data_IF_935617306629
#
_entry.id   IF_935617306629
#
_cell.length_a   1.000
_cell.length_b   1.000
_cell.length_c   1.000
_cell.angle_alpha   90.00
_cell.angle_beta   90.00
_cell.angle_gamma   90.00
#
_symmetry.space_group_name_H-M   'P 1'
#
loop_
_entity.id
_entity.type
_entity.pdbx_description
1 polymer ?
#
# COMPACT_ATOMS: atom_id res chain seq x y z
N UNK A 1 20.28 2.46 -15.22
CA UNK A 1 18.72 3.19 -15.37
C UNK A 1 18.26 4.42 -13.76
N UNK A 2 18.26 3.18 -13.00
CA UNK A 2 18.04 4.04 -11.75
C UNK A 2 18.54 5.12 -10.94
N UNK A 3 20.04 4.83 -11.16
CA UNK A 3 21.20 5.73 -11.76
C UNK A 3 20.71 7.29 -11.95
N UNK A 4 20.95 6.70 -13.45
CA UNK A 4 20.04 7.83 -14.11
C UNK A 4 19.14 8.38 -13.90
N UNK A 5 18.23 8.08 -12.98
CA UNK A 5 16.94 9.05 -12.96
C UNK A 5 17.37 9.70 -11.65
N UNK A 6 17.68 9.04 -10.47
CA UNK A 6 18.31 9.62 -9.49
C UNK A 6 18.77 10.57 -9.30
N UNK A 7 19.73 10.79 -10.51
CA UNK A 7 20.68 12.02 -10.82
C UNK A 7 19.85 12.90 -11.75
N UNK A 8 18.62 13.17 -11.90
CA UNK A 8 18.05 13.54 -13.04
C UNK A 8 16.78 14.92 -11.48
N UNK A 9 17.43 14.88 -9.75
CA UNK A 9 16.42 15.16 -9.04
C UNK A 9 15.21 14.34 -8.61
N UNK A 10 15.38 13.11 -8.76
CA UNK A 10 14.24 11.83 -8.36
C UNK A 10 14.82 11.40 -7.17
N UNK A 11 13.71 11.81 -6.05
CA UNK A 11 14.05 11.46 -4.54
C UNK A 11 13.37 10.14 -4.30
N UNK A 12 13.48 8.87 -5.64
CA UNK A 12 13.31 7.76 -5.79
C UNK A 12 14.49 6.61 -4.78
N UNK A 13 15.31 6.83 -4.68
CA UNK A 13 16.64 6.37 -4.39
C UNK A 13 16.27 6.36 -2.82
N UNK A 14 16.07 7.49 -2.37
CA UNK A 14 15.48 7.56 -0.88
C UNK A 14 14.64 6.92 -0.16
N UNK A 15 13.35 7.03 -1.49
CA UNK A 15 12.37 5.97 -0.87
C UNK A 15 12.43 4.86 -0.39
N UNK A 16 13.22 4.10 -1.40
CA UNK A 16 13.99 2.92 -1.39
C UNK A 16 14.93 2.46 -0.04
N UNK A 17 15.88 3.57 0.38
CA UNK A 17 16.27 3.42 1.10
C UNK A 17 15.68 3.66 3.08
N UNK A 18 14.81 4.16 2.49
CA UNK A 18 13.55 4.45 3.43
C UNK A 18 12.77 2.88 4.02
N UNK A 19 12.05 2.38 3.05
CA UNK A 19 11.68 1.06 2.68
C UNK A 19 12.60 -0.24 3.49
N UNK A 20 13.56 0.10 2.88
CA UNK A 20 14.67 -0.96 3.23
C UNK A 20 15.01 -1.26 4.97
N UNK A 21 14.94 0.70 5.32
CA UNK A 21 15.54 0.77 6.71
C UNK A 21 14.06 0.39 7.60
N UNK A 22 12.60 -0.02 6.74
CA UNK A 22 11.71 -0.06 7.62
C UNK A 22 12.12 -1.49 8.07
N UNK A 23 11.93 -2.10 7.11
CA UNK A 23 11.69 -3.63 6.83
C UNK A 23 13.54 -4.15 7.87
N UNK A 24 14.35 -3.89 7.89
CA UNK A 24 15.27 -4.04 8.90
C UNK A 24 14.45 -3.84 10.36
N UNK A 25 14.29 -2.69 10.51
CA UNK A 25 14.38 -2.18 12.06
C UNK A 25 13.16 -2.93 12.49
N UNK A 26 11.93 -3.27 11.32
CA UNK A 26 11.14 -4.70 11.80
C UNK A 26 11.67 -5.64 12.14
N UNK A 27 12.41 -5.95 11.15
CA UNK A 27 12.96 -7.37 11.38
C UNK A 27 14.02 -7.68 12.79
N UNK A 28 14.40 -6.24 13.02
CA UNK A 28 15.22 -5.87 14.48
C UNK A 28 14.33 -5.64 16.19
N UNK A 29 13.01 -5.84 15.41
CA UNK A 29 11.62 -5.75 16.39
C UNK A 29 12.01 -4.14 16.81
N UNK A 30 12.63 -3.31 16.20
CA UNK A 30 12.54 -2.05 17.04
C UNK A 30 11.58 -0.96 16.39
N UNK A 31 10.10 -1.63 17.16
CA UNK A 31 8.97 -1.29 16.85
C UNK A 31 8.92 0.42 17.04
N UNK A 32 9.39 1.21 17.76
CA UNK A 32 9.45 2.67 17.57
C UNK A 32 10.04 3.51 16.31
N UNK A 33 11.15 3.27 16.43
CA UNK A 33 12.05 3.33 14.86
C UNK A 33 11.04 2.80 13.29
N UNK A 34 10.68 1.46 13.71
CA UNK A 34 9.88 1.03 12.54
C UNK A 34 8.85 1.64 12.31
N UNK A 35 8.27 2.49 13.86
CA UNK A 35 6.76 3.34 13.35
C UNK A 35 7.26 4.89 12.67
N UNK A 36 8.37 5.48 12.83
CA UNK A 36 8.61 6.82 12.85
C UNK A 36 9.09 6.50 11.26
N UNK A 37 9.72 5.49 10.46
CA UNK A 37 10.13 5.40 9.35
C UNK A 37 9.03 5.35 8.30
N UNK A 38 8.07 4.10 9.00
CA UNK A 38 6.71 3.91 8.41
C UNK A 38 6.17 5.65 7.94
N UNK A 39 5.95 6.22 8.93
CA UNK A 39 5.30 7.36 9.19
C UNK A 39 5.78 8.45 8.13
N UNK A 40 7.22 8.69 8.33
CA UNK A 40 8.36 9.69 7.46
C UNK A 40 8.39 9.07 6.13
N UNK A 41 8.16 7.58 5.74
CA UNK A 41 7.99 7.28 4.29
C UNK A 41 6.79 7.44 3.98
N UNK A 42 5.73 7.56 4.59
CA UNK A 42 4.15 7.86 3.92
C UNK A 42 4.46 9.55 3.96
N UNK A 43 4.99 9.83 4.41
CA UNK A 43 4.93 11.77 4.48
C UNK A 43 5.70 11.73 3.17
N UNK A 44 6.64 11.55 3.05
CA UNK A 44 7.56 11.29 1.39
C UNK A 44 6.62 11.13 0.25
N UNK A 45 6.45 10.11 0.56
CA UNK A 45 5.08 9.89 -0.83
C UNK A 45 4.06 8.83 -0.26
N UNK A 46 2.81 9.17 -0.27
CA UNK A 46 1.79 8.26 -0.22
C UNK A 46 1.83 6.42 -0.41
N UNK A 47 2.63 6.08 -0.80
CA UNK A 47 2.90 4.64 -1.10
C UNK A 47 3.45 3.71 -0.43
N UNK A 48 4.40 4.07 0.55
CA UNK A 48 4.76 2.90 1.80
C UNK A 48 3.44 2.61 2.69
N UNK A 49 2.29 3.14 2.37
CA UNK A 49 1.48 3.12 3.35
C UNK A 49 0.80 1.60 3.40
N UNK A 50 1.16 0.80 1.75
CA UNK A 50 0.79 -0.46 1.63
C UNK A 50 1.78 -1.30 2.27
N UNK A 51 2.58 -1.29 3.00
CA UNK A 51 3.11 -2.24 3.83
C UNK A 51 2.61 -2.15 5.51
N UNK A 52 1.88 -0.76 5.54
CA UNK A 52 1.41 -1.18 6.73
C UNK A 52 0.92 -2.56 7.95
N UNK A 53 -0.19 -3.08 6.73
CA UNK A 53 -1.03 -4.42 6.96
C UNK A 53 0.06 -5.36 7.36
N UNK A 54 1.14 -5.37 6.01
CA UNK A 54 1.87 -6.85 6.22
C UNK A 54 3.03 -6.60 7.79
N UNK A 55 3.35 -5.55 7.72
CA UNK A 55 4.40 -4.98 9.33
C UNK A 55 3.06 -5.26 10.26
N UNK A 56 2.22 -4.85 10.28
CA UNK A 56 1.29 -5.64 11.60
C UNK A 56 0.74 -6.72 11.88
N UNK A 57 0.67 -6.89 10.35
CA UNK A 57 0.52 -9.27 11.01
C UNK A 57 1.50 -9.61 11.12
N UNK A 58 2.75 -9.57 10.27
CA UNK A 58 3.94 -10.03 10.80
C UNK A 58 4.28 -9.93 12.46
N UNK A 59 3.91 -9.24 12.81
CA UNK A 59 4.38 -8.45 14.39
C UNK A 59 3.46 -9.36 15.64
N UNK A 60 3.33 -10.25 15.34
CA UNK A 60 3.02 -11.31 16.17
C UNK A 60 3.68 -12.15 17.40
N UNK A 61 2.83 -12.06 18.49
CA UNK A 61 3.42 -12.78 19.44
C UNK A 61 4.72 -13.64 19.69
N UNK A 62 5.03 -14.98 18.98
CA UNK A 62 6.22 -15.66 18.41
C UNK A 62 7.02 -15.20 17.89
N UNK A 63 6.45 -14.29 16.67
CA UNK A 63 8.19 -12.88 16.48
C UNK A 63 8.10 -12.38 17.07
N UNK A 64 7.58 -11.80 18.24
CA UNK A 64 8.50 -10.66 19.04
C UNK A 64 8.81 -11.35 20.23
N UNK A 65 8.50 -12.33 20.97
CA UNK A 65 8.74 -12.84 21.71
C UNK A 65 10.11 -13.71 21.97
N UNK A 66 10.76 -14.18 20.63
CA UNK A 66 11.90 -14.81 20.07
C UNK A 66 13.59 -14.28 20.99
N UNK A 67 13.33 -12.95 21.53
CA UNK A 67 14.42 -12.29 21.59
C UNK A 67 14.75 -12.06 23.50
N UNK A 68 13.74 -12.34 23.76
CA UNK A 68 13.82 -12.67 25.33
C UNK A 68 14.08 -13.70 26.05
N UNK A 69 14.93 -14.63 25.03
CA UNK A 69 15.09 -15.96 25.44
C UNK A 69 16.44 -16.54 25.97
N UNK A 70 17.18 -15.58 25.11
CA UNK A 70 19.37 -16.01 24.90
C UNK A 70 20.15 -14.63 25.68
N UNK A 71 19.41 -14.25 27.30
CA UNK A 71 19.99 -13.34 28.08
C UNK A 71 19.61 -13.76 29.44
N UNK A 72 19.56 -14.66 30.17
CA UNK A 72 19.58 -15.35 31.31
C UNK A 72 19.47 -16.59 31.66
N UNK A 73 20.40 -16.90 32.44
CA UNK A 73 20.44 -18.01 33.35
C UNK A 73 19.48 -18.18 34.29
N UNK A 74 18.52 -19.54 34.47
CA UNK A 74 18.07 -19.69 35.51
C UNK A 74 17.09 -20.87 35.87
N UNK A 75 17.46 -22.04 35.59
CA UNK A 75 17.62 -23.57 36.39
C UNK A 75 15.70 -23.60 36.64
N UNK A 76 15.41 -24.77 36.24
CA UNK A 76 14.07 -25.56 36.65
C UNK A 76 12.63 -25.18 35.73
N UNK A 77 11.54 -26.18 35.16
CA UNK A 77 12.01 -27.80 35.78
C UNK A 77 11.19 -28.59 34.77
N UNK A 78 11.77 -29.49 34.49
CA UNK A 78 10.75 -31.08 33.57
C UNK A 78 9.94 -31.21 34.39
N UNK A 79 8.71 -31.10 34.22
CA UNK A 79 7.22 -31.55 34.68
C UNK A 79 6.10 -30.40 33.86
N UNK A 80 6.05 -30.71 32.98
CA UNK A 80 4.49 -31.75 33.23
C UNK A 80 3.50 -31.32 31.80
N UNK A 81 3.20 -33.07 31.40
CA UNK A 81 2.20 -33.15 30.09
C UNK A 81 0.94 -32.10 30.32
N UNK A 82 0.71 -31.21 29.84
CA UNK A 82 -1.18 -31.20 29.24
C UNK A 82 -1.15 -30.28 27.81
N UNK A 83 -1.26 -31.69 26.96
CA UNK A 83 -1.79 -31.10 25.72
C UNK A 83 -3.70 -30.94 26.29
N UNK A 84 -4.22 -29.99 26.14
CA UNK A 84 -5.72 -29.69 25.39
C UNK A 84 -5.93 -29.56 24.10
N UNK A 85 -6.42 -30.35 23.22
CA UNK A 85 -7.00 -29.92 22.27
C UNK A 85 -8.16 -29.73 22.46
N UNK A 86 -8.54 -27.95 22.63
CA UNK A 86 -9.52 -27.51 22.54
C UNK A 86 -9.95 -26.59 21.28
N UNK A 87 -10.78 -27.10 20.10
CA UNK A 87 -10.88 -26.49 19.50
C UNK A 87 -12.09 -25.45 19.98
N UNK A 88 -12.10 -24.32 20.33
CA UNK A 88 -12.42 -23.59 20.82
C UNK A 88 -12.78 -22.87 19.40
N UNK A 89 -14.14 -22.70 19.10
CA UNK A 89 -14.99 -21.85 18.06
C UNK A 89 -15.03 -20.36 18.64
N UNK A 90 -13.73 -19.89 18.29
CA UNK A 90 -13.43 -18.24 18.60
C UNK A 90 -14.57 -17.41 18.20
N UNK A 91 -15.49 -16.79 18.79
CA UNK A 91 -16.01 -15.50 18.60
C UNK A 91 -15.03 -14.85 17.56
N UNK A 92 -15.32 -14.05 16.66
CA UNK A 92 -14.62 -13.44 15.86
C UNK A 92 -14.31 -12.23 16.58
N UNK A 93 -14.78 -12.05 17.51
CA UNK A 93 -14.79 -10.44 18.30
C UNK A 93 -13.36 -10.75 19.22
N UNK A 94 -13.33 -12.11 20.32
CA UNK A 94 -12.06 -12.74 20.59
C UNK A 94 -10.84 -12.56 19.92
N UNK A 95 -11.42 -13.29 18.19
CA UNK A 95 -10.01 -12.92 17.77
C UNK A 95 -9.33 -11.32 17.29
N UNK A 96 -10.27 -10.61 16.94
CA UNK A 96 -9.94 -9.47 17.16
C UNK A 96 -9.04 -8.54 18.51
N UNK A 97 -9.69 -9.07 19.77
CA UNK A 97 -9.25 -8.46 21.35
C UNK A 97 -7.27 -9.19 21.39
N UNK A 98 -7.38 -10.03 20.62
CA UNK A 98 -6.54 -11.25 20.50
C UNK A 98 -5.06 -10.90 19.56
N UNK A 99 -5.64 -10.26 18.42
CA UNK A 99 -4.70 -8.62 17.46
C UNK A 99 -4.15 -7.95 17.84
N UNK A 100 -4.86 -7.75 18.86
CA UNK A 100 -4.55 -6.24 19.66
C UNK A 100 -3.19 -6.45 20.32
N UNK A 101 -2.16 -6.21 19.87
CA UNK A 101 -0.47 -6.47 20.95
C UNK A 101 -0.03 -4.65 20.92
N UNK A 102 0.94 -4.76 22.34
CA UNK A 102 1.42 -3.48 22.69
C UNK A 102 2.55 -2.71 21.54
N UNK A 103 3.02 -4.15 20.65
CA UNK A 103 4.04 -4.03 20.08
C UNK A 103 3.18 -2.70 18.25
N UNK A 104 2.10 -3.71 18.47
CA UNK A 104 1.19 -3.24 17.02
C UNK A 104 0.24 -1.61 17.52
N UNK A 105 -0.31 -2.07 18.29
CA UNK A 105 -0.42 -0.21 19.12
C UNK A 105 1.15 1.05 19.20
N UNK A 106 1.82 0.44 19.25
CA UNK A 106 2.69 1.51 19.21
C UNK A 106 3.49 1.63 17.81
N UNK A 107 3.31 0.94 17.04
CA UNK A 107 3.82 1.13 15.56
C UNK A 107 2.35 1.98 15.00
N UNK A 108 1.57 1.72 15.39
CA UNK A 108 0.17 2.66 14.80
C UNK A 108 -0.02 4.03 15.22
N UNK A 109 0.40 3.95 16.70
CA UNK A 109 0.58 5.40 17.41
C UNK A 109 1.99 6.32 16.58
N UNK A 110 3.01 5.42 17.05
CA UNK A 110 4.27 6.32 16.08
C UNK A 110 4.60 6.72 14.70
N UNK A 111 3.61 5.73 13.72
CA UNK A 111 3.89 6.16 12.37
C UNK A 111 3.10 7.15 12.86
N UNK A 112 1.43 7.05 13.09
CA UNK A 112 0.46 8.36 13.00
C UNK A 112 0.75 9.76 13.50
N UNK A 113 1.75 9.68 14.50
CA UNK A 113 2.00 10.85 15.60
C UNK A 113 3.13 11.56 14.42
N UNK A 114 4.01 10.45 13.72
CA UNK A 114 5.38 10.88 12.62
C UNK A 114 3.97 12.01 11.59
N UNK A 115 3.71 11.50 10.76
CA UNK A 115 2.82 11.92 9.75
C UNK A 115 2.24 12.85 9.64
N UNK A 116 1.52 12.75 11.03
CA UNK A 116 0.92 13.79 11.54
C UNK A 116 1.14 14.82 11.44
N UNK A 117 2.41 14.84 12.79
CA UNK A 117 3.16 15.75 13.17
C UNK A 117 3.79 16.69 11.82
N UNK A 118 5.03 16.38 11.12
CA UNK A 118 4.69 16.30 10.04
C UNK A 118 4.18 17.24 9.16
N UNK A 119 3.02 17.02 8.56
CA UNK A 119 1.97 16.89 7.62
C UNK A 119 1.51 18.43 8.57
N UNK A 120 1.35 18.46 9.76
CA UNK A 120 1.16 19.62 10.48
C UNK A 120 1.98 20.47 10.36
N UNK A 121 3.19 20.62 10.73
CA UNK A 121 4.62 21.36 10.39
C UNK A 121 4.41 21.74 8.97
N UNK A 122 4.30 21.10 7.88
CA UNK A 122 4.09 21.30 7.01
C UNK A 122 2.87 22.30 6.13
N UNK A 123 1.63 21.93 6.62
CA UNK A 123 0.43 22.63 6.57
C UNK A 123 1.01 24.04 7.25
N UNK A 124 1.37 24.08 8.77
CA UNK A 124 1.66 25.45 9.08
C UNK A 124 2.65 26.43 8.15
N UNK A 125 3.68 26.08 7.57
CA UNK A 125 4.55 26.81 6.58
C UNK A 125 3.53 26.88 4.95
N UNK A 126 3.32 26.71 5.10
CA UNK A 126 2.72 26.73 3.07
C UNK A 126 0.92 26.58 2.92
N UNK A 127 0.00 26.34 3.70
CA UNK A 127 -0.93 26.36 3.77
C UNK A 127 -1.82 25.61 3.33
N UNK A 128 -2.89 25.77 2.43
CA UNK A 128 -3.66 25.15 1.45
C UNK A 128 -3.04 24.63 0.16
N UNK A 129 -1.76 25.57 -0.58
CA UNK A 129 -0.97 24.79 -1.77
C UNK A 129 -0.32 23.64 -1.33
N UNK A 130 0.17 23.25 0.26
CA UNK A 130 0.90 22.11 0.36
C UNK A 130 -0.29 20.91 0.00
N UNK A 131 -1.65 21.27 0.94
CA UNK A 131 -2.36 20.14 0.49
C UNK A 131 -2.67 19.99 -0.91
N UNK A 132 -2.76 20.89 -2.08
CA UNK A 132 -3.16 20.90 -2.80
C UNK A 132 -2.54 20.01 -3.72
N UNK A 133 -0.88 20.20 -3.68
CA UNK A 133 0.40 20.01 -5.05
C UNK A 133 0.82 18.20 -4.34
N UNK A 134 0.97 18.53 -2.73
CA UNK A 134 1.30 17.55 -2.37
C UNK A 134 0.30 15.61 -2.57
N UNK A 135 -0.91 16.07 -2.53
CA UNK A 135 -2.10 15.24 -2.29
C UNK A 135 -3.42 15.38 -3.27
N UNK A 136 -4.18 16.20 -3.84
CA UNK A 136 -5.04 16.32 -4.34
C UNK A 136 -4.85 16.37 -5.81
N UNK A 137 -3.46 17.07 -6.18
CA UNK A 137 -2.79 16.88 -7.60
C UNK A 137 -2.84 15.62 -7.88
N UNK A 138 -2.42 14.69 -7.21
CA UNK A 138 -2.45 13.43 -7.80
C UNK A 138 -3.39 12.60 -7.95
N UNK A 139 -4.33 12.84 -7.05
CA UNK A 139 -6.03 11.95 -7.47
C UNK A 139 -6.41 12.57 -8.38
N UNK A 140 -6.44 14.02 -8.79
CA UNK A 140 -7.08 14.53 -9.41
C UNK A 140 -6.48 14.00 -11.72
N UNK A 141 -5.71 13.86 -11.36
CA UNK A 141 -4.58 13.91 -12.88
C UNK A 141 -4.76 12.77 -13.47
N UNK A 142 -5.38 12.37 -14.46
CA UNK A 142 -5.51 11.25 -15.27
C UNK A 142 -4.79 11.50 -16.57
N UNK A 143 -4.05 10.55 -16.93
CA UNK A 143 -3.43 10.38 -18.02
C UNK A 143 -3.89 8.84 -19.08
N UNK A 144 -4.37 9.60 -20.05
CA UNK A 144 -4.99 8.78 -20.92
C UNK A 144 -4.55 8.53 -22.42
N UNK A 145 -3.41 9.15 -22.44
CA UNK A 145 -2.96 8.92 -24.33
C UNK A 145 -1.49 7.84 -24.25
N UNK A 146 -0.58 8.02 -22.64
CA UNK A 146 0.71 7.17 -22.33
C UNK A 146 0.36 6.22 -21.28
N UNK A 147 -0.71 5.76 -21.36
CA UNK A 147 -1.17 5.31 -19.75
C UNK A 147 -1.19 3.59 -20.46
N UNK A 148 -0.43 2.85 -19.66
CA UNK A 148 -0.28 1.03 -20.30
C UNK A 148 -0.63 0.30 -18.90
N UNK A 149 -1.70 1.25 -18.23
CA UNK A 149 -2.30 0.02 -17.03
C UNK A 149 -3.49 -0.78 -17.86
N UNK A 150 -3.76 -1.63 -17.18
CA UNK A 150 -4.91 -3.10 -17.45
C UNK A 150 -5.80 -1.55 -17.82
N UNK A 151 -6.53 -0.33 -17.28
CA UNK A 151 -7.79 0.49 -17.52
C UNK A 151 -7.62 1.49 -18.43
N UNK A 152 -6.54 1.23 -19.23
CA UNK A 152 -6.39 2.51 -20.12
C UNK A 152 -7.27 2.84 -21.34
N UNK A 153 -7.95 0.93 -22.21
CA UNK A 153 -8.91 1.36 -22.85
C UNK A 153 -9.81 2.09 -22.67
N UNK A 154 -10.46 2.14 -21.38
CA UNK A 154 -12.12 1.82 -20.41
C UNK A 154 -11.87 3.39 -20.32
N UNK A 155 -10.73 4.10 -19.50
CA UNK A 155 -10.53 5.23 -19.38
C UNK A 155 -10.03 6.52 -20.74
N UNK A 156 -9.83 5.65 -21.76
CA UNK A 156 -10.08 6.19 -23.38
C UNK A 156 -11.46 6.36 -23.55
N UNK A 157 -11.99 6.05 -23.68
CA UNK A 157 -13.60 5.54 -24.35
C UNK A 157 -14.71 6.48 -23.05
N UNK A 158 -13.96 6.62 -21.83
CA UNK A 158 -14.65 7.77 -21.17
C UNK A 158 -14.43 8.71 -21.43
N UNK A 159 -13.29 9.33 -21.48
CA UNK A 159 -12.95 10.58 -21.87
C UNK A 159 -13.56 10.93 -23.06
N UNK A 160 -13.25 10.36 -24.37
CA UNK A 160 -14.28 10.36 -25.25
C UNK A 160 -15.50 10.61 -25.22
N UNK A 161 -16.40 10.28 -24.88
CA UNK A 161 -17.99 10.15 -24.16
C UNK A 161 -17.73 11.40 -23.58
N UNK A 162 -17.23 11.92 -22.58
CA UNK A 162 -17.59 13.24 -22.03
C UNK A 162 -17.19 14.43 -22.74
N UNK A 163 -16.01 14.17 -23.85
CA UNK A 163 -15.23 15.16 -24.94
C UNK A 163 -17.34 15.21 -25.90
N UNK A 164 -17.64 14.53 -26.26
CA UNK A 164 -18.56 14.51 -27.38
C UNK A 164 -19.77 14.70 -26.54
N UNK A 165 -19.87 15.27 -25.55
CA UNK A 165 -21.07 15.64 -24.88
C UNK A 165 -21.56 17.30 -24.43
N UNK A 166 -19.58 18.14 -25.14
CA UNK A 166 -19.60 19.27 -25.00
C UNK A 166 -19.77 19.91 -26.30
N UNK A 167 -20.61 19.20 -27.63
CA UNK A 167 -20.79 19.71 -28.83
C UNK A 167 -21.83 19.42 -29.28
N UNK A 168 -22.94 19.22 -28.56
CA UNK A 168 -24.12 19.38 -29.33
C UNK A 168 -24.24 20.96 -28.85
N UNK A 169 -25.04 21.17 -29.90
CA UNK A 169 -25.83 22.53 -29.62
C UNK A 169 -27.23 22.46 -28.67
N UNK A 170 -27.42 23.78 -27.83
CA UNK A 170 -28.35 23.27 -26.62
C UNK A 170 -29.46 23.41 -26.87
N UNK A 171 -30.28 23.00 -28.31
CA UNK A 171 -31.21 22.85 -28.97
C UNK A 171 -31.64 21.35 -29.18
N UNK A 172 -30.66 20.46 -29.61
CA UNK A 172 -30.68 18.77 -29.55
C UNK A 172 -30.10 18.05 -28.38
N UNK A 173 -29.63 18.76 -27.14
CA UNK A 173 -29.11 17.98 -25.82
C UNK A 173 -29.95 18.02 -25.24
N UNK A 174 -31.62 19.01 -25.40
CA UNK A 174 -33.26 18.76 -24.72
C UNK A 174 -33.85 17.37 -25.30
N UNK A 175 -33.55 17.33 -26.65
CA UNK A 175 -34.04 16.31 -27.61
C UNK A 175 -33.42 14.39 -27.24
N UNK A 176 -32.60 14.76 -26.67
CA UNK A 176 -31.18 13.76 -26.38
C UNK A 176 -31.56 13.07 -24.76
N UNK A 177 -32.09 14.15 -23.90
CA UNK A 177 -32.66 13.84 -22.61
C UNK A 177 -33.33 12.76 -22.24
N UNK A 178 -34.08 12.30 -23.32
CA UNK A 178 -35.04 11.51 -22.83
C UNK A 178 -34.63 10.05 -23.31
N UNK A 179 -33.10 9.64 -23.73
CA UNK A 179 -32.51 8.68 -23.59
C UNK A 179 -31.09 8.53 -23.06
N UNK A 180 -31.15 9.50 -21.90
CA UNK A 180 -29.84 9.02 -21.03
C UNK A 180 -30.56 8.56 -19.94
N UNK A 181 -30.31 7.28 -20.37
CA UNK A 181 -30.01 5.61 -18.65
C UNK A 181 -29.29 6.36 -17.98
N UNK A 182 -29.56 7.58 -17.47
CA UNK A 182 -29.55 8.11 -15.76
C UNK A 182 -29.11 6.80 -14.86
N UNK A 183 -28.55 5.68 -15.58
CA UNK A 183 -27.93 4.61 -14.45
C UNK A 183 -27.56 4.89 -12.97
N UNK A 184 -28.55 4.67 -11.98
CA UNK A 184 -27.46 4.88 -10.79
C UNK A 184 -26.91 3.75 -10.25
N UNK A 185 -26.13 3.32 -11.50
CA UNK A 185 -24.96 2.42 -11.23
C UNK A 185 -23.66 2.80 -12.25
N UNK A 186 -23.94 3.92 -12.85
CA UNK A 186 -22.79 4.51 -13.37
C UNK A 186 -21.99 4.62 -11.93
N UNK A 187 -21.03 3.26 -11.52
CA UNK A 187 -20.24 3.37 -10.70
C UNK A 187 -19.11 4.25 -11.00
N UNK A 188 -18.51 5.33 -10.56
CA UNK A 188 -17.71 5.99 -11.37
C UNK A 188 -16.43 5.01 -11.49
N UNK A 189 -16.42 4.11 -12.85
CA UNK A 189 -15.30 3.25 -13.38
C UNK A 189 -14.24 3.70 -12.97
N UNK A 190 -13.56 5.00 -12.35
CA UNK A 190 -12.71 5.56 -11.89
C UNK A 190 -11.93 4.99 -10.50
N UNK A 191 -13.19 4.99 -9.85
CA UNK A 191 -12.89 4.45 -8.36
C UNK A 191 -12.88 2.61 -8.32
N UNK A 192 -13.25 2.07 -9.75
CA UNK A 192 -13.58 0.55 -9.03
C UNK A 192 -12.42 0.14 -9.54
N UNK A 193 -11.36 0.94 -10.20
CA UNK A 193 -9.87 0.15 -10.32
C UNK A 193 -8.78 0.43 -9.15
N UNK A 194 -9.30 1.12 -8.13
CA UNK A 194 -8.62 1.35 -7.23
C UNK A 194 -9.17 0.29 -6.09
N UNK A 195 -10.10 -0.35 -6.29
CA UNK A 195 -10.19 -1.28 -5.45
C UNK A 195 -9.95 -2.44 -5.69
N UNK A 196 -9.40 -3.45 -6.58
CA UNK A 196 -8.62 -4.30 -6.76
C UNK A 196 -7.25 -4.20 -6.54
N UNK A 197 -6.72 -3.11 -7.11
CA UNK A 197 -5.11 -2.70 -6.36
C UNK A 197 -4.94 -2.70 -4.60
N UNK A 198 -5.95 -2.02 -3.70
CA UNK A 198 -5.74 -1.96 -2.91
C UNK A 198 -5.93 -3.40 -2.32
N UNK A 199 -7.09 -4.33 -2.72
CA UNK A 199 -7.81 -5.35 -1.84
C UNK A 199 -6.58 -6.27 -2.30
N UNK A 200 -5.78 -6.35 -3.17
CA UNK A 200 -4.70 -7.14 -3.64
C UNK A 200 -3.96 -6.82 -2.55
N UNK A 201 -3.22 -5.79 -2.78
CA UNK A 201 -1.85 -4.96 -2.16
C UNK A 201 -1.75 -5.13 -0.57
N UNK A 202 -3.27 -4.77 0.06
CA UNK A 202 -3.16 -4.23 1.30
C UNK A 202 -3.75 -5.59 2.23
N UNK A 203 -4.51 -6.53 1.79
CA UNK A 203 -5.04 -7.43 2.49
C UNK A 203 -4.71 -8.86 1.83
N UNK A 204 -4.98 -9.17 0.52
CA UNK A 204 -4.90 -10.52 0.14
C UNK A 204 -3.18 -11.14 0.20
N UNK A 205 -2.86 -10.47 -0.22
CA UNK A 205 -0.45 -10.47 -0.47
C UNK A 205 -0.39 -10.54 1.21
N UNK A 206 -0.26 -9.89 2.16
CA UNK A 206 -0.20 -9.42 3.64
C UNK A 206 -0.81 -10.84 4.41
N UNK A 207 -2.14 -11.19 3.96
CA UNK A 207 -2.38 -12.28 4.59
C UNK A 207 -1.75 -13.37 4.71
N UNK A 208 -1.52 -13.73 3.48
CA UNK A 208 -0.76 -15.13 2.96
C UNK A 208 0.54 -15.54 2.95
N UNK A 209 1.02 -14.15 3.08
CA UNK A 209 2.51 -14.34 2.59
C UNK A 209 3.40 -13.85 4.12
N UNK A 210 2.48 -12.59 4.77
CA UNK A 210 3.52 -11.53 5.88
C UNK A 210 4.37 -12.70 6.71
N UNK A 211 4.08 -13.73 7.46
CA UNK A 211 3.57 -14.26 8.48
C UNK A 211 4.97 -15.28 7.81
N UNK A 212 4.96 -15.99 6.81
CA UNK A 212 6.50 -16.78 6.53
C UNK A 212 7.60 -16.08 6.02
N UNK A 213 7.41 -14.72 5.22
CA UNK A 213 8.24 -13.82 5.03
C UNK A 213 8.31 -12.38 4.64
N UNK A 214 8.37 -11.86 5.39
CA UNK A 214 8.09 -9.95 5.81
C UNK A 214 8.82 -9.54 3.89
N UNK A 215 9.90 -9.89 3.36
CA UNK A 215 10.71 -9.25 2.77
C UNK A 215 10.05 -9.78 1.02
N UNK A 216 9.65 -10.55 0.96
CA UNK A 216 9.25 -11.36 -0.44
C UNK A 216 7.80 -10.71 -0.16
N UNK A 217 7.11 -10.68 1.01
CA UNK A 217 5.71 -10.24 1.03
C UNK A 217 5.56 -8.79 0.64
N UNK A 218 6.47 -8.03 0.78
CA UNK A 218 6.70 -6.43 0.61
C UNK A 218 7.33 -6.23 -0.78
N UNK A 219 7.87 -7.13 -1.35
CA UNK A 219 8.16 -7.40 -2.75
C UNK A 219 6.65 -7.31 -3.52
N UNK A 220 5.76 -8.39 -3.30
CA UNK A 220 4.71 -8.99 -4.13
C UNK A 220 3.69 -7.87 -3.82
N UNK A 221 4.06 -6.90 -2.62
CA UNK A 221 2.91 -6.05 -2.66
C UNK A 221 3.09 -5.08 -3.45
N UNK A 222 4.13 -4.67 -3.43
CA UNK A 222 5.15 -3.23 -4.43
C UNK A 222 4.84 -3.66 -5.85
N UNK A 223 4.71 -4.72 -6.00
CA UNK A 223 4.42 -5.57 -7.64
C UNK A 223 3.18 -5.38 -7.86
N UNK A 224 2.36 -5.92 -7.13
CA UNK A 224 0.70 -6.07 -7.04
C UNK A 224 0.15 -4.57 -7.57
N UNK A 225 0.74 -3.91 -6.34
CA UNK A 225 0.27 -2.21 -6.22
C UNK A 225 1.13 -1.30 -7.56
N UNK A 226 2.15 -1.52 -8.46
CA UNK A 226 2.29 -1.35 -9.29
C UNK A 226 1.49 -1.34 -10.31
N UNK A 227 1.59 -3.22 -10.86
CA UNK A 227 0.94 -3.94 -12.04
C UNK A 227 -0.54 -3.34 -12.52
N UNK A 228 -1.38 -3.15 -11.06
CA UNK A 228 -2.54 -2.50 -10.85
C UNK A 228 -3.08 -0.90 -11.12
N UNK A 229 -1.62 -0.28 -10.52
CA UNK A 229 -2.31 1.02 -10.68
C UNK A 229 -2.73 1.79 -12.02
N UNK A 230 -3.86 2.67 -11.91
CA UNK A 230 -4.72 3.53 -12.55
C UNK A 230 -3.93 4.11 -13.63
N UNK A 231 -2.72 4.60 -13.16
CA UNK A 231 -1.60 5.50 -14.31
C UNK A 231 -0.21 4.27 -14.43
N UNK A 232 0.02 3.87 -15.44
CA UNK A 232 1.32 3.01 -15.49
C UNK A 232 2.28 3.28 -16.58
N UNK A 233 3.20 4.33 -16.53
CA UNK A 233 3.92 4.60 -17.56
C UNK A 233 4.85 2.95 -18.26
N UNK A 234 5.20 3.59 -19.27
CA UNK A 234 6.45 2.37 -19.96
C UNK A 234 7.43 1.87 -19.27
N UNK A 235 7.88 2.41 -18.60
CA UNK A 235 9.21 2.13 -17.43
C UNK A 235 8.89 1.17 -16.40
N UNK A 236 7.73 1.28 -15.74
CA UNK A 236 7.30 0.55 -15.19
C UNK A 236 6.61 -0.70 -15.01
N UNK A 237 5.92 -0.63 -16.67
CA UNK A 237 5.16 -2.04 -17.11
C UNK A 237 6.26 -2.78 -17.62
N UNK A 238 7.45 -2.20 -18.04
CA UNK A 238 8.89 -3.59 -18.68
C UNK A 238 9.31 -3.67 -17.14
N UNK A 239 9.23 -2.94 -16.33
CA UNK A 239 10.27 -3.72 -15.12
C UNK A 239 9.20 -4.66 -14.29
N UNK A 240 7.74 -4.80 -14.24
CA UNK A 240 6.55 -5.31 -14.43
C UNK A 240 6.27 -6.69 -15.20
N UNK A 241 6.93 -6.59 -16.02
CA UNK A 241 6.46 -7.57 -17.31
C UNK A 241 7.64 -8.15 -17.04
N UNK A 242 8.89 -8.14 -16.83
CA UNK A 242 10.20 -9.00 -16.88
C UNK A 242 10.45 -10.09 -15.71
N UNK A 243 10.03 -9.76 -15.07
CA UNK A 243 10.41 -11.35 -13.56
C UNK A 243 9.87 -12.07 -14.46
N UNK A 244 8.76 -12.56 -15.36
CA UNK A 244 8.38 -13.07 -16.34
C UNK A 244 9.10 -14.20 -17.58
N UNK A 245 10.09 -13.26 -17.69
CA UNK A 245 11.02 -13.63 -18.35
C UNK A 245 12.46 -14.60 -18.49
N UNK A 246 12.22 -14.82 -17.53
CA UNK A 246 13.37 -15.84 -16.34
C UNK A 246 12.92 -16.80 -15.87
N UNK A 247 12.18 -18.12 -16.57
CA UNK A 247 12.15 -19.39 -16.67
C UNK A 247 13.43 -19.66 -16.89
N UNK A 248 14.50 -20.33 -16.17
CA UNK A 248 15.93 -21.12 -16.41
C UNK A 248 17.09 -20.24 -17.15
N UNK A 249 18.24 -19.81 -16.21
CA UNK A 249 19.27 -20.39 -16.34
C UNK A 249 19.80 -20.72 -15.19
N UNK A 250 19.72 -22.23 -15.57
CA UNK A 250 21.00 -23.35 -14.53
C UNK A 250 22.48 -22.64 -15.26
N UNK A 251 23.32 -22.98 -14.30
CA UNK A 251 24.89 -23.03 -14.38
C UNK A 251 24.85 -22.83 -15.44
#
# INVERSE_FOLDING_TARGET
MVATISTRGSSEGLLGVLVTALLWAVLERRVLLSGVLLGLGVHFKIYPFIYAPAVVWWMDGEHMATRTTSTGKSKGNITDKSKPTQDHTFTPFQKIVAFITPERIQLIITSLVTFAGLNIVMYAIYGMPFVTHTYLHHVTRIDHRHNFSPYNVLLYLTSSASSSSSHIPIDAASLMADHQITSPWAIKIESVAFAPQLLLSTVLIPLVGAKKDLATTMMAQTFAFVTFNKVCTSQVCLFSSTPLYNPSLHL
#
